data_IF_844092417486
#
_entry.id   IF_844092417486
#
_cell.length_a   1.000
_cell.length_b   1.000
_cell.length_c   1.000
_cell.angle_alpha   90.00
_cell.angle_beta   90.00
_cell.angle_gamma   90.00
#
_symmetry.space_group_name_H-M   'P 1'
#
loop_
_entity.id
_entity.type
_entity.pdbx_description
1 polymer ?
#
# COMPACT_ATOMS: atom_id res chain seq x y z
N UNK A 1 126.83 94.82 -114.93
CA UNK A 1 127.97 95.59 -114.99
C UNK A 1 129.36 94.93 -114.98
N UNK A 2 129.96 94.48 -116.17
CA UNK A 2 131.41 94.22 -115.52
C UNK A 2 132.23 95.13 -114.77
N UNK A 3 133.24 95.12 -114.13
CA UNK A 3 134.28 93.78 -114.30
C UNK A 3 135.61 94.59 -113.48
N UNK A 4 136.51 93.74 -113.14
CA UNK A 4 137.88 93.88 -112.88
C UNK A 4 138.69 92.88 -112.15
N UNK A 5 139.93 92.42 -113.00
CA UNK A 5 140.54 91.58 -112.61
C UNK A 5 141.43 91.81 -111.74
N UNK A 6 142.50 90.34 -111.46
CA UNK A 6 143.78 90.79 -111.11
C UNK A 6 144.24 89.30 -109.62
N UNK A 7 145.66 89.06 -109.52
CA UNK A 7 145.83 87.98 -109.84
C UNK A 7 146.49 86.90 -108.83
N UNK A 8 146.60 85.55 -109.03
CA UNK A 8 148.01 84.73 -108.38
C UNK A 8 148.50 85.54 -106.95
N UNK A 9 148.20 83.99 -106.24
CA UNK A 9 149.19 83.88 -105.51
C UNK A 9 148.78 82.42 -104.56
N UNK A 10 149.67 81.66 -104.34
CA UNK A 10 149.34 80.06 -103.45
C UNK A 10 149.74 80.33 -102.03
N UNK A 11 148.86 79.88 -101.19
CA UNK A 11 149.63 78.81 -100.19
C UNK A 11 148.50 77.68 -100.01
N UNK A 12 149.01 76.30 -100.08
CA UNK A 12 149.49 75.62 -98.90
C UNK A 12 148.38 74.42 -97.90
N UNK A 13 147.96 73.43 -98.53
CA UNK A 13 147.93 72.49 -97.40
C UNK A 13 146.68 72.96 -96.11
N UNK A 14 145.38 72.79 -95.31
CA UNK A 14 145.84 70.98 -95.60
C UNK A 14 143.98 70.28 -95.94
N UNK A 15 144.64 69.37 -97.20
CA UNK A 15 143.71 68.41 -97.10
C UNK A 15 143.73 67.10 -95.77
N UNK A 16 142.45 67.46 -95.32
CA UNK A 16 141.54 67.68 -93.88
C UNK A 16 140.68 66.29 -94.71
N UNK A 17 141.35 64.86 -94.96
CA UNK A 17 141.10 63.70 -95.24
C UNK A 17 140.77 63.26 -93.78
N UNK A 18 139.15 63.41 -93.74
CA UNK A 18 138.66 62.84 -92.52
C UNK A 18 138.90 61.22 -92.31
N UNK A 19 139.93 60.97 -91.37
CA UNK A 19 140.52 60.11 -91.33
C UNK A 19 139.76 58.77 -91.10
N UNK A 20 139.69 57.26 -91.88
CA UNK A 20 138.91 56.42 -91.54
C UNK A 20 138.15 56.35 -89.37
N UNK A 21 139.37 56.39 -89.25
CA UNK A 21 139.22 56.56 -87.51
C UNK A 21 138.33 57.56 -86.99
N UNK A 22 138.33 58.64 -87.16
CA UNK A 22 137.47 60.14 -86.84
C UNK A 22 136.18 59.85 -87.02
N UNK A 23 136.08 59.18 -88.51
CA UNK A 23 134.59 58.48 -88.78
C UNK A 23 134.34 57.47 -88.17
N UNK A 24 135.14 56.41 -87.61
CA UNK A 24 134.72 55.65 -86.56
C UNK A 24 134.51 55.91 -85.58
N UNK A 25 135.36 56.71 -84.70
CA UNK A 25 135.14 57.37 -83.53
C UNK A 25 133.81 58.35 -83.34
N UNK A 26 132.93 58.48 -84.26
CA UNK A 26 132.28 59.68 -84.27
C UNK A 26 130.65 59.23 -84.35
N UNK A 27 130.77 57.44 -84.99
CA UNK A 27 130.06 56.45 -85.22
C UNK A 27 129.85 55.84 -83.97
N UNK A 28 131.16 55.95 -83.51
CA UNK A 28 131.14 55.06 -81.77
C UNK A 28 130.44 55.45 -80.94
N UNK A 29 130.67 56.95 -80.92
CA UNK A 29 130.09 58.36 -79.71
C UNK A 29 128.71 57.85 -80.29
N UNK A 30 127.88 58.47 -81.17
CA UNK A 30 126.72 58.67 -81.67
C UNK A 30 125.93 57.15 -81.73
N UNK A 31 126.74 55.57 -81.45
CA UNK A 31 126.37 54.71 -81.45
C UNK A 31 126.13 54.00 -79.40
N UNK A 32 127.69 54.98 -79.08
CA UNK A 32 127.59 54.58 -77.88
C UNK A 32 126.44 55.61 -76.92
N UNK A 33 126.03 56.89 -77.35
CA UNK A 33 124.74 57.83 -77.19
C UNK A 33 123.57 57.57 -77.01
N UNK A 34 123.63 56.65 -78.83
CA UNK A 34 122.10 56.40 -78.91
C UNK A 34 121.67 55.22 -78.20
N UNK A 35 123.02 54.36 -77.91
CA UNK A 35 123.02 52.82 -77.62
C UNK A 35 122.39 52.91 -75.64
N UNK A 36 123.21 54.34 -74.87
CA UNK A 36 122.80 54.56 -73.49
C UNK A 36 121.52 55.25 -73.52
N UNK A 37 121.05 56.52 -74.77
CA UNK A 37 119.64 56.84 -74.78
C UNK A 37 118.58 55.72 -74.48
N UNK A 38 118.75 54.74 -75.35
CA UNK A 38 118.20 53.29 -75.54
C UNK A 38 118.13 52.78 -74.31
N UNK A 39 119.04 52.93 -73.93
CA UNK A 39 119.27 51.46 -72.25
C UNK A 39 118.41 52.39 -71.26
N UNK A 40 118.74 53.68 -71.08
CA UNK A 40 118.25 54.55 -70.33
C UNK A 40 116.72 54.73 -70.40
N UNK A 41 116.07 54.87 -71.77
CA UNK A 41 114.39 54.77 -71.99
C UNK A 41 113.98 53.38 -71.59
N UNK A 42 114.69 51.79 -72.10
CA UNK A 42 113.89 51.06 -72.01
C UNK A 42 114.16 49.97 -70.68
N UNK A 43 115.33 50.10 -69.73
CA UNK A 43 115.85 49.70 -68.64
C UNK A 43 114.65 49.94 -68.06
N UNK A 44 114.05 51.23 -67.71
CA UNK A 44 113.11 50.97 -66.58
C UNK A 44 111.64 50.39 -67.02
N UNK A 45 111.58 50.76 -68.26
CA UNK A 45 110.32 50.05 -69.03
C UNK A 45 110.67 48.08 -68.82
N UNK A 46 111.41 48.03 -68.99
CA UNK A 46 111.39 46.40 -69.03
C UNK A 46 111.37 46.11 -68.05
N UNK A 47 112.09 46.94 -66.80
CA UNK A 47 112.05 46.65 -65.66
C UNK A 47 110.31 46.63 -64.56
N UNK A 48 109.67 47.94 -65.63
CA UNK A 48 108.42 47.77 -65.20
C UNK A 48 107.46 46.74 -65.22
N UNK A 49 107.82 46.61 -67.01
CA UNK A 49 106.73 45.68 -67.56
C UNK A 49 107.48 43.87 -66.76
N UNK A 50 108.56 43.29 -65.90
CA UNK A 50 108.87 42.47 -65.96
C UNK A 50 108.12 42.44 -64.05
N UNK A 51 108.19 43.40 -63.55
CA UNK A 51 107.74 43.12 -62.43
C UNK A 51 106.01 43.27 -62.81
N UNK A 52 105.56 43.96 -63.27
CA UNK A 52 103.94 43.63 -63.44
C UNK A 52 103.76 41.71 -64.12
N UNK A 53 104.20 41.63 -65.38
CA UNK A 53 104.47 40.26 -65.60
C UNK A 53 104.44 38.83 -64.05
N UNK A 54 105.26 39.35 -62.97
CA UNK A 54 105.52 38.62 -62.36
C UNK A 54 104.56 38.60 -61.25
N UNK A 55 104.44 39.83 -60.64
CA UNK A 55 103.23 40.08 -60.02
C UNK A 55 102.05 39.76 -60.16
N UNK A 56 101.64 39.44 -61.39
CA UNK A 56 100.45 38.97 -62.02
C UNK A 56 100.93 37.53 -61.28
N UNK A 57 101.59 36.56 -61.56
CA UNK A 57 101.92 35.01 -61.66
C UNK A 57 101.90 34.57 -60.15
N UNK A 58 102.26 35.50 -59.34
CA UNK A 58 102.20 35.24 -57.77
C UNK A 58 100.76 35.24 -57.08
N UNK A 59 100.34 35.98 -57.69
CA UNK A 59 98.63 36.40 -57.17
C UNK A 59 98.85 37.19 -56.22
N UNK A 60 97.55 37.52 -55.83
CA UNK A 60 97.20 38.31 -53.77
C UNK A 60 97.80 37.53 -53.15
N UNK A 61 98.61 38.37 -52.32
CA UNK A 61 98.92 37.62 -50.91
C UNK A 61 98.08 37.12 -49.89
N UNK A 62 96.37 36.72 -50.47
CA UNK A 62 95.78 36.09 -49.93
C UNK A 62 95.88 34.78 -50.44
N UNK A 63 95.80 34.88 -51.62
CA UNK A 63 96.10 32.99 -52.35
C UNK A 63 97.51 32.29 -52.25
N UNK A 64 98.19 33.37 -52.66
CA UNK A 64 99.79 32.72 -52.75
C UNK A 64 100.31 32.61 -51.82
N UNK A 65 102.09 32.34 -52.04
CA UNK A 65 102.72 31.77 -50.77
C UNK A 65 103.27 33.36 -50.34
N UNK A 66 102.78 33.44 -48.92
CA UNK A 66 102.95 35.09 -48.64
C UNK A 66 104.44 35.76 -48.13
N UNK A 67 105.24 34.56 -48.06
CA UNK A 67 106.81 34.89 -48.05
C UNK A 67 107.13 35.41 -49.17
N UNK A 68 106.92 34.75 -50.34
CA UNK A 68 107.73 34.91 -51.86
C UNK A 68 106.79 36.28 -52.19
N UNK A 69 105.94 36.73 -51.46
CA UNK A 69 105.13 37.83 -52.49
C UNK A 69 105.79 38.81 -51.36
N UNK A 70 106.06 38.91 -49.95
CA UNK A 70 106.64 39.87 -49.32
C UNK A 70 108.42 40.01 -49.72
N UNK A 71 109.04 39.18 -49.89
CA UNK A 71 110.50 39.16 -50.70
C UNK A 71 110.38 39.92 -51.94
N UNK A 72 109.29 39.45 -52.78
CA UNK A 72 109.31 40.26 -54.51
C UNK A 72 108.77 41.53 -54.18
N UNK A 73 107.79 42.27 -53.58
CA UNK A 73 107.74 43.65 -53.11
C UNK A 73 109.03 44.25 -52.82
N UNK A 74 110.03 43.45 -52.18
CA UNK A 74 111.09 44.29 -51.40
C UNK A 74 112.30 44.32 -52.32
N UNK A 75 112.15 44.04 -53.06
CA UNK A 75 112.84 44.19 -54.71
C UNK A 75 113.61 45.42 -55.46
N UNK A 76 115.12 45.94 -55.57
CA UNK A 76 115.10 46.84 -56.27
C UNK A 76 115.85 46.87 -57.52
N UNK A 77 116.05 45.73 -58.09
CA UNK A 77 116.73 45.43 -59.41
C UNK A 77 116.18 44.45 -59.61
N UNK A 78 116.32 44.88 -60.99
CA UNK A 78 115.60 42.83 -61.93
C UNK A 78 116.10 41.71 -62.21
N UNK A 79 117.44 41.59 -61.47
CA UNK A 79 118.40 40.60 -61.20
C UNK A 79 117.39 40.05 -59.56
N UNK A 80 117.57 40.96 -58.73
CA UNK A 80 116.59 40.40 -57.34
C UNK A 80 114.95 40.08 -57.57
N UNK A 81 114.63 40.37 -58.43
CA UNK A 81 113.40 40.46 -58.96
C UNK A 81 113.14 38.92 -59.26
N UNK A 82 114.54 38.22 -59.86
CA UNK A 82 114.31 36.68 -60.35
C UNK A 82 114.95 35.94 -59.26
N UNK A 83 115.74 36.55 -58.67
CA UNK A 83 116.13 35.84 -57.06
C UNK A 83 114.97 35.80 -55.91
N UNK A 84 114.10 36.37 -55.67
CA UNK A 84 112.91 36.30 -54.69
C UNK A 84 112.00 35.47 -55.68
N UNK A 85 111.97 35.28 -56.60
CA UNK A 85 110.42 34.05 -57.33
C UNK A 85 111.31 33.06 -56.74
N UNK A 86 112.55 32.54 -56.94
CA UNK A 86 112.93 31.17 -56.35
C UNK A 86 113.00 30.69 -55.01
N UNK A 87 112.10 29.67 -55.19
CA UNK A 87 111.96 28.72 -53.62
C UNK A 87 113.22 28.87 -53.20
N UNK A 88 113.66 29.12 -51.78
CA UNK A 88 114.38 28.71 -51.34
C UNK A 88 114.60 27.16 -50.52
N UNK A 89 115.01 26.42 -51.33
CA UNK A 89 114.54 24.37 -51.42
C UNK A 89 115.39 24.21 -50.60
N UNK A 90 116.06 24.42 -49.55
CA UNK A 90 116.93 23.62 -48.30
C UNK A 90 115.77 22.77 -47.34
N UNK A 91 115.15 23.57 -46.36
CA UNK A 91 114.30 23.25 -45.10
C UNK A 91 112.77 23.29 -45.14
N UNK A 92 112.03 23.72 -45.91
CA UNK A 92 110.71 23.82 -46.04
C UNK A 92 110.09 22.90 -46.51
N UNK A 93 110.86 21.71 -47.25
CA UNK A 93 110.50 20.35 -47.72
C UNK A 93 110.32 19.19 -46.81
N UNK A 94 110.96 19.31 -45.74
CA UNK A 94 111.27 18.60 -44.37
C UNK A 94 110.10 18.94 -43.44
N UNK A 95 110.04 20.11 -43.09
CA UNK A 95 109.15 21.03 -42.18
C UNK A 95 107.77 20.74 -42.74
N UNK A 96 107.40 20.48 -43.51
CA UNK A 96 106.22 20.52 -44.56
C UNK A 96 105.72 19.30 -44.78
N UNK A 97 106.71 18.35 -44.63
CA UNK A 97 105.97 16.88 -44.83
C UNK A 97 105.84 16.18 -43.41
N UNK A 98 106.68 16.79 -42.10
CA UNK A 98 106.33 16.37 -41.29
C UNK A 98 104.81 16.94 -40.57
N UNK A 99 104.93 18.27 -40.75
CA UNK A 99 103.04 18.60 -40.80
C UNK A 99 102.23 17.95 -41.40
N UNK A 100 102.15 17.38 -42.57
CA UNK A 100 101.56 17.01 -43.39
C UNK A 100 101.45 15.50 -43.07
N UNK A 101 102.39 14.36 -42.45
CA UNK A 101 102.30 13.25 -41.51
C UNK A 101 101.65 12.98 -40.58
N UNK A 102 101.81 14.65 -39.57
CA UNK A 102 101.28 14.70 -38.28
C UNK A 102 99.58 14.83 -38.68
N UNK A 103 98.97 15.91 -39.36
CA UNK A 103 97.68 16.15 -40.25
C UNK A 103 97.36 15.20 -40.67
N UNK A 104 97.49 13.81 -41.43
CA UNK A 104 97.38 12.48 -41.92
C UNK A 104 97.10 11.83 -40.50
N UNK A 105 98.05 11.53 -39.88
CA UNK A 105 97.65 11.20 -38.43
C UNK A 105 96.65 11.26 -37.13
N UNK A 106 96.29 12.49 -37.33
CA UNK A 106 95.45 13.32 -36.86
C UNK A 106 94.29 13.43 -37.63
N UNK A 107 94.22 13.19 -38.30
CA UNK A 107 92.94 12.48 -39.39
C UNK A 107 92.60 10.99 -39.32
N UNK A 108 93.34 10.85 -39.67
CA UNK A 108 93.46 9.13 -39.31
C UNK A 108 92.51 8.55 -37.41
N UNK A 109 92.72 9.34 -37.01
CA UNK A 109 92.73 9.57 -35.31
C UNK A 109 91.56 9.77 -35.27
N UNK A 110 90.76 11.14 -35.74
CA UNK A 110 89.58 11.59 -36.02
C UNK A 110 88.66 10.34 -36.75
N UNK A 111 88.79 10.07 -38.09
CA UNK A 111 88.32 8.72 -38.51
C UNK A 111 88.24 7.78 -37.86
N UNK A 112 89.28 6.98 -37.20
CA UNK A 112 88.74 6.05 -35.82
C UNK A 112 88.44 6.29 -34.82
N UNK A 113 88.31 7.31 -34.44
CA UNK A 113 87.10 8.17 -33.16
C UNK A 113 85.95 8.04 -33.99
N UNK A 114 85.60 8.48 -35.03
CA UNK A 114 84.30 8.45 -35.61
C UNK A 114 83.87 7.00 -35.98
N UNK A 115 84.53 6.35 -36.35
CA UNK A 115 84.19 4.92 -37.04
C UNK A 115 83.99 4.20 -35.55
N UNK A 116 84.23 4.54 -34.01
CA UNK A 116 83.73 3.90 -33.25
C UNK A 116 82.78 4.63 -32.40
N UNK A 117 82.28 5.72 -32.71
CA UNK A 117 81.62 6.75 -31.95
C UNK A 117 79.84 6.51 -33.00
N UNK A 118 80.28 6.36 -34.10
CA UNK A 118 78.89 5.89 -35.20
C UNK A 118 78.49 4.98 -34.29
N UNK A 119 78.72 3.63 -34.85
CA UNK A 119 77.98 2.88 -33.84
C UNK A 119 77.13 2.59 -32.73
N UNK A 120 78.07 3.73 -31.41
CA UNK A 120 77.05 3.50 -30.57
C UNK A 120 76.10 4.63 -30.64
N UNK A 121 76.46 5.95 -31.73
CA UNK A 121 75.27 6.86 -31.91
C UNK A 121 73.76 6.20 -32.18
N UNK A 122 74.18 4.92 -33.47
CA UNK A 122 73.32 4.26 -33.56
C UNK A 122 72.43 3.57 -32.63
N UNK A 123 73.07 3.36 -31.61
CA UNK A 123 72.80 1.91 -30.37
C UNK A 123 71.47 2.90 -29.67
N UNK A 124 72.52 3.87 -29.00
CA UNK A 124 71.46 5.34 -28.19
C UNK A 124 70.12 5.59 -29.29
N UNK A 125 70.18 5.43 -30.62
CA UNK A 125 69.06 6.35 -31.33
C UNK A 125 68.12 5.04 -31.35
N UNK A 126 68.43 3.58 -31.37
CA UNK A 126 67.75 2.63 -31.86
C UNK A 126 67.04 2.67 -30.16
N UNK A 127 67.57 3.01 -29.02
CA UNK A 127 67.46 2.64 -27.43
C UNK A 127 66.21 3.60 -26.58
N UNK A 128 66.47 5.17 -27.80
CA UNK A 128 65.35 5.92 -27.88
C UNK A 128 64.22 6.14 -28.42
N UNK A 129 64.26 5.19 -29.37
CA UNK A 129 63.01 5.10 -30.18
C UNK A 129 62.43 3.84 -29.96
N UNK A 130 62.99 2.68 -29.24
CA UNK A 130 62.52 1.78 -27.93
C UNK A 130 61.82 2.33 -27.23
N UNK A 131 62.28 2.90 -26.38
CA UNK A 131 61.68 3.71 -24.80
C UNK A 131 60.73 4.69 -25.46
N UNK A 132 60.30 5.29 -26.65
CA UNK A 132 59.41 6.39 -27.04
C UNK A 132 58.28 5.47 -27.34
N UNK A 133 58.56 4.71 -28.25
CA UNK A 133 57.38 3.16 -28.58
C UNK A 133 56.67 2.96 -27.22
N UNK A 134 57.43 2.59 -26.19
CA UNK A 134 56.97 2.22 -24.77
C UNK A 134 56.02 3.15 -24.30
N UNK A 135 56.65 4.42 -23.65
CA UNK A 135 56.48 5.95 -23.75
C UNK A 135 54.81 6.00 -24.19
N UNK A 136 54.99 5.53 -25.33
CA UNK A 136 53.76 6.12 -26.53
C UNK A 136 52.72 4.88 -26.24
N UNK A 137 52.99 3.86 -25.77
CA UNK A 137 51.98 2.73 -25.59
C UNK A 137 51.45 2.81 -23.97
N UNK A 138 52.37 3.16 -22.53
CA UNK A 138 51.94 3.53 -21.54
C UNK A 138 51.08 5.14 -21.66
N UNK A 139 51.68 5.63 -22.43
CA UNK A 139 50.49 6.70 -22.24
C UNK A 139 49.34 6.43 -23.07
N UNK A 140 48.81 5.78 -23.67
CA UNK A 140 47.44 5.39 -24.12
C UNK A 140 47.23 4.05 -23.19
N UNK A 141 47.69 3.43 -22.94
CA UNK A 141 46.88 2.46 -21.60
C UNK A 141 46.81 3.28 -20.21
N UNK A 142 47.03 4.52 -20.22
CA UNK A 142 46.69 5.74 -19.13
C UNK A 142 45.52 6.38 -19.35
N UNK A 143 45.58 6.91 -20.55
CA UNK A 143 44.55 7.56 -21.55
C UNK A 143 42.72 6.66 -21.07
N UNK A 144 43.34 5.16 -21.51
CA UNK A 144 42.22 4.21 -21.21
C UNK A 144 41.80 4.02 -20.25
N UNK A 145 42.88 3.66 -19.21
CA UNK A 145 42.42 3.87 -17.57
C UNK A 145 41.96 4.74 -17.23
N UNK A 146 42.15 5.94 -17.52
CA UNK A 146 41.26 7.46 -17.28
C UNK A 146 40.10 7.40 -17.43
N UNK A 147 39.59 7.13 -18.64
CA UNK A 147 38.32 6.88 -19.40
C UNK A 147 37.48 5.89 -18.75
N UNK A 148 37.95 4.77 -18.45
CA UNK A 148 37.49 3.61 -18.01
C UNK A 148 36.97 3.66 -16.05
N UNK A 149 37.84 4.90 -15.49
CA UNK A 149 37.66 5.32 -14.22
C UNK A 149 36.50 6.15 -14.39
N UNK A 150 36.48 7.11 -14.92
CA UNK A 150 35.48 8.23 -15.50
C UNK A 150 33.85 7.60 -15.29
N UNK A 151 34.00 6.38 -16.43
CA UNK A 151 32.95 5.70 -16.49
C UNK A 151 32.32 5.17 -15.25
N UNK A 152 33.49 4.16 -14.86
CA UNK A 152 33.03 3.41 -13.10
C UNK A 152 32.32 4.85 -12.41
N UNK A 153 33.09 5.77 -12.47
CA UNK A 153 32.40 7.09 -11.08
C UNK A 153 31.11 7.13 -11.53
N UNK A 154 30.49 6.80 -12.81
CA UNK A 154 29.20 7.54 -13.79
C UNK A 154 28.87 6.37 -12.70
N UNK A 155 28.88 5.33 -13.20
CA UNK A 155 28.59 3.81 -12.60
C UNK A 155 27.66 4.15 -11.74
N UNK A 156 28.95 4.64 -10.29
CA UNK A 156 28.72 4.12 -9.09
C UNK A 156 28.03 5.35 -8.62
N UNK A 157 27.86 6.54 -8.86
CA UNK A 157 26.81 7.76 -9.21
C UNK A 157 25.19 7.34 -9.68
N UNK A 158 25.41 6.42 -10.59
CA UNK A 158 23.46 5.91 -10.82
C UNK A 158 23.28 4.90 -9.93
N UNK A 159 24.03 3.75 -9.49
CA UNK A 159 23.93 2.80 -8.69
C UNK A 159 23.56 3.18 -7.07
N UNK A 160 24.38 4.77 -7.03
CA UNK A 160 24.03 5.24 -5.24
C UNK A 160 22.52 6.25 -5.49
N UNK A 161 22.47 6.48 -6.40
CA UNK A 161 20.91 7.21 -7.01
C UNK A 161 19.75 6.52 -7.09
N UNK A 162 19.98 4.99 -7.35
CA UNK A 162 19.02 3.75 -7.28
C UNK A 162 18.73 3.16 -6.13
N UNK A 163 20.20 3.36 -5.58
CA UNK A 163 19.94 2.88 -3.72
C UNK A 163 19.11 3.80 -3.17
N UNK A 164 19.37 4.60 -3.39
CA UNK A 164 18.12 6.61 -2.67
C UNK A 164 17.06 5.79 -2.64
N UNK A 165 16.55 5.61 -4.09
CA UNK A 165 15.31 5.96 -4.15
C UNK A 165 14.47 4.50 -3.60
N UNK A 166 15.57 3.61 -4.21
CA UNK A 166 14.94 2.17 -2.81
C UNK A 166 14.64 2.14 -1.61
N UNK A 167 15.61 2.85 -0.61
CA UNK A 167 15.65 3.41 0.14
C UNK A 167 14.56 3.83 0.87
N UNK A 168 14.31 4.98 0.14
CA UNK A 168 12.72 5.78 -0.22
C UNK A 168 11.94 5.13 0.22
N UNK A 169 11.60 4.23 -1.06
CA UNK A 169 10.76 3.41 -1.27
C UNK A 169 10.32 2.23 -0.31
N UNK A 170 11.51 1.68 0.43
CA UNK A 170 11.83 0.93 1.55
C UNK A 170 11.13 1.87 2.95
N UNK A 171 11.59 2.91 3.14
CA UNK A 171 10.97 4.26 3.81
C UNK A 171 9.17 4.12 4.07
N UNK A 172 9.17 4.60 2.47
CA UNK A 172 7.24 4.66 2.29
C UNK A 172 6.28 3.21 2.74
N UNK A 173 6.91 1.92 2.46
CA UNK A 173 6.54 0.71 2.65
C UNK A 173 6.63 0.46 4.33
N UNK A 174 7.47 0.89 4.98
CA UNK A 174 7.33 0.82 6.35
C UNK A 174 6.23 1.94 7.47
N UNK A 175 6.51 2.78 6.70
CA UNK A 175 5.26 4.30 7.12
C UNK A 175 3.44 3.34 6.64
N UNK A 176 3.61 2.97 5.67
CA UNK A 176 2.22 1.99 5.37
C UNK A 176 2.40 1.09 6.43
N UNK A 177 3.23 -0.02 6.33
CA UNK A 177 3.11 -0.72 7.29
C UNK A 177 2.38 -0.60 8.71
N UNK A 178 3.05 0.21 8.74
CA UNK A 178 2.73 0.85 10.53
C UNK A 178 1.23 1.28 10.50
N UNK A 179 1.23 2.09 9.52
CA UNK A 179 -0.28 2.61 9.21
C UNK A 179 -1.61 1.49 9.40
N UNK A 180 -1.47 0.60 8.73
CA UNK A 180 -2.17 -0.97 8.49
C UNK A 180 -1.97 -1.58 9.72
N UNK A 181 -1.00 -1.84 10.53
CA UNK A 181 -0.95 -2.34 11.85
C UNK A 181 -1.76 -1.48 13.10
N UNK A 182 -1.71 -0.46 12.91
CA UNK A 182 -2.26 0.74 13.51
C UNK A 182 -3.75 0.26 13.79
N UNK A 183 -3.86 0.28 12.21
CA UNK A 183 -5.86 0.34 11.91
C UNK A 183 -6.26 -1.22 11.84
N UNK A 184 -5.34 -2.25 12.21
CA UNK A 184 -5.43 -3.52 12.65
C UNK A 184 -5.76 -3.77 14.27
N UNK A 185 -4.68 -3.13 14.60
CA UNK A 185 -5.12 -2.92 16.21
C UNK A 185 -6.34 -2.25 16.67
N UNK A 186 -6.67 -1.26 15.69
CA UNK A 186 -7.98 -0.50 16.38
C UNK A 186 -9.29 -1.28 15.93
N UNK A 187 -9.27 -2.15 14.72
CA UNK A 187 -9.82 -2.82 14.73
C UNK A 187 -10.01 -4.22 15.38
N UNK A 188 -9.60 -4.77 16.13
CA UNK A 188 -9.15 -5.81 16.98
C UNK A 188 -10.06 -5.13 18.85
N UNK A 189 -9.57 -3.78 18.46
CA UNK A 189 -9.71 -3.28 20.23
C UNK A 189 -11.34 -3.28 19.95
N UNK A 190 -11.82 -2.36 18.67
CA UNK A 190 -13.17 -2.31 18.76
C UNK A 190 -14.12 -3.81 18.58
N UNK A 191 -13.71 -4.88 17.87
CA UNK A 191 -14.58 -6.05 17.80
C UNK A 191 -14.01 -6.60 19.27
N UNK A 192 -13.16 -6.49 19.93
CA UNK A 192 -13.07 -7.37 21.31
C UNK A 192 -13.88 -6.09 22.22
N UNK A 193 -14.22 -5.42 22.08
CA UNK A 193 -15.36 -3.88 22.77
C UNK A 193 -16.20 -4.81 22.49
N UNK A 194 -16.83 -4.93 20.91
CA UNK A 194 -18.49 -5.35 20.91
C UNK A 194 -18.80 -6.78 21.22
N UNK A 195 -17.10 -7.50 21.23
CA UNK A 195 -17.98 -9.07 21.64
C UNK A 195 -18.07 -8.95 23.18
N UNK A 196 -17.40 -8.08 24.38
CA UNK A 196 -17.91 -7.90 25.45
C UNK A 196 -19.07 -7.14 25.98
N UNK A 197 -19.27 -6.47 24.47
CA UNK A 197 -20.78 -5.61 24.88
C UNK A 197 -22.20 -7.04 24.29
N UNK A 198 -22.02 -7.25 23.60
CA UNK A 198 -22.83 -8.58 23.66
C UNK A 198 -22.80 -9.80 24.02
N UNK A 199 -21.64 -10.18 24.87
CA UNK A 199 -21.66 -11.03 26.17
C UNK A 199 -22.70 -10.71 27.32
N UNK A 200 -22.52 -9.28 27.71
CA UNK A 200 -23.49 -8.46 28.38
C UNK A 200 -24.91 -8.76 28.22
N UNK A 201 -25.19 -8.23 26.69
CA UNK A 201 -26.01 -7.73 26.38
C UNK A 201 -27.01 -9.57 26.26
N UNK A 202 -26.40 -10.66 26.29
CA UNK A 202 -26.93 -12.02 26.04
C UNK A 202 -27.38 -12.27 27.48
N UNK A 203 -25.92 -11.86 28.84
CA UNK A 203 -26.83 -12.29 30.15
C UNK A 203 -28.17 -11.51 30.92
N UNK A 204 -27.63 -10.04 30.21
CA UNK A 204 -28.86 -9.34 30.87
C UNK A 204 -30.80 -10.14 30.08
N UNK A 205 -30.18 -10.39 28.74
CA UNK A 205 -31.31 -11.18 27.60
C UNK A 205 -31.83 -11.94 28.51
N UNK A 206 -31.10 -13.16 29.02
CA UNK A 206 -31.28 -14.82 29.24
C UNK A 206 -31.89 -14.33 31.40
N UNK A 207 -31.13 -13.50 31.46
CA UNK A 207 -31.84 -13.48 33.37
C UNK A 207 -33.25 -12.27 32.80
N UNK A 208 -33.52 -11.65 31.94
CA UNK A 208 -35.03 -11.03 31.72
C UNK A 208 -35.56 -11.96 31.10
N UNK A 209 -35.18 -13.43 30.34
CA UNK A 209 -36.34 -14.41 29.88
C UNK A 209 -36.80 -15.21 31.18
N UNK A 210 -35.60 -15.38 31.89
CA UNK A 210 -35.57 -16.30 33.10
C UNK A 210 -36.64 -15.62 34.09
N UNK A 211 -36.42 -14.25 34.19
CA UNK A 211 -37.24 -13.31 34.98
C UNK A 211 -38.98 -13.63 34.49
N UNK A 212 -38.96 -13.33 33.14
CA UNK A 212 -40.60 -13.54 32.54
C UNK A 212 -40.84 -14.65 32.85
N UNK A 213 -40.10 -15.76 33.05
CA UNK A 213 -40.54 -17.17 32.49
C UNK A 213 -41.12 -17.71 34.05
N UNK A 214 -40.42 -17.17 35.11
CA UNK A 214 -41.08 -17.49 36.81
C UNK A 214 -42.40 -16.46 36.41
N UNK A 215 -42.59 -15.21 36.27
CA UNK A 215 -43.76 -14.85 36.01
C UNK A 215 -45.13 -15.07 35.99
N UNK A 216 -44.30 -16.16 34.51
CA UNK A 216 -45.55 -16.89 33.48
C UNK A 216 -46.07 -17.88 34.42
N UNK A 217 -44.65 -18.71 34.85
CA UNK A 217 -44.84 -19.81 35.77
C UNK A 217 -45.76 -19.64 37.02
N UNK A 218 -45.83 -18.46 37.73
CA UNK A 218 -46.60 -17.97 38.60
C UNK A 218 -48.25 -17.72 38.19
N UNK A 219 -48.23 -17.06 37.35
CA UNK A 219 -49.49 -16.43 36.86
C UNK A 219 -50.13 -17.50 36.71
N UNK A 220 -49.37 -18.80 35.62
CA UNK A 220 -50.30 -20.01 35.76
C UNK A 220 -50.98 -20.59 37.30
N UNK A 221 -50.07 -20.33 37.80
CA UNK A 221 -50.34 -21.54 39.44
C UNK A 221 -51.59 -20.19 39.85
N UNK A 222 -51.10 -19.15 39.91
CA UNK A 222 -52.68 -18.63 40.04
C UNK A 222 -53.85 -18.38 39.65
N UNK A 223 -53.84 -18.71 38.17
CA UNK A 223 -54.83 -19.01 37.54
C UNK A 223 -55.31 -20.38 37.59
N UNK A 224 -54.29 -21.35 37.76
CA UNK A 224 -55.05 -22.96 38.24
C UNK A 224 -55.40 -22.73 39.79
N UNK A 225 -55.09 -22.29 40.93
CA UNK A 225 -55.65 -21.98 42.28
C UNK A 225 -56.57 -21.30 41.78
N UNK A 226 -57.15 -20.54 41.31
CA UNK A 226 -58.61 -19.70 41.03
C UNK A 226 -59.37 -20.35 40.87
N UNK A 227 -59.26 -21.73 39.58
CA UNK A 227 -60.25 -22.19 39.01
C UNK A 227 -60.63 -23.32 39.98
N UNK A 228 -59.32 -23.96 40.32
CA UNK A 228 -60.07 -25.02 41.37
C UNK A 228 -61.23 -24.67 42.41
N UNK A 229 -60.81 -23.34 42.93
CA UNK A 229 -61.68 -22.16 44.28
C UNK A 229 -62.99 -21.95 43.26
N UNK A 230 -62.88 -21.55 41.97
CA UNK A 230 -63.96 -21.57 41.38
C UNK A 230 -64.86 -22.77 41.18
N UNK A 231 -64.19 -23.49 40.68
CA UNK A 231 -64.95 -24.76 40.73
C UNK A 231 -65.64 -25.54 42.19
N UNK A 232 -65.11 -25.55 43.16
CA UNK A 232 -65.16 -25.59 44.71
C UNK A 232 -66.33 -24.78 44.87
N UNK A 233 -66.80 -23.14 44.86
CA UNK A 233 -67.44 -23.02 44.82
C UNK A 233 -69.03 -23.14 44.18
N UNK A 234 -68.79 -23.40 43.14
CA UNK A 234 -69.69 -23.86 41.72
C UNK A 234 -70.38 -24.78 41.94
N UNK A 235 -69.55 -25.95 42.67
CA UNK A 235 -69.96 -27.13 43.34
C UNK A 235 -71.09 -27.09 44.76
N UNK A 236 -70.43 -26.39 45.55
CA UNK A 236 -71.28 -25.76 46.44
C UNK A 236 -72.24 -25.33 46.35
N UNK A 237 -72.64 -24.25 45.11
CA UNK A 237 -73.86 -23.58 44.68
C UNK A 237 -74.51 -24.58 43.65
N UNK A 238 -74.07 -25.27 43.34
CA UNK A 238 -75.07 -26.81 42.28
C UNK A 238 -75.97 -27.30 43.48
N UNK A 239 -75.06 -27.84 44.82
CA UNK A 239 -75.62 -28.60 45.83
C UNK A 239 -76.97 -28.06 46.71
N UNK A 240 -76.79 -26.43 46.51
CA UNK A 240 -77.50 -25.61 47.32
C UNK A 240 -78.99 -25.12 46.46
N UNK A 241 -78.56 -25.28 45.19
CA UNK A 241 -79.81 -25.13 44.04
C UNK A 241 -80.45 -26.00 44.01
N UNK A 242 -79.83 -27.24 44.08
CA UNK A 242 -80.54 -28.84 43.97
C UNK A 242 -81.38 -29.11 45.54
N UNK A 243 -80.96 -28.87 46.34
CA UNK A 243 -81.66 -28.72 47.93
C UNK A 243 -82.97 -27.75 47.99
N UNK A 244 -82.89 -26.35 47.07
CA UNK A 244 -84.28 -25.46 47.12
C UNK A 244 -84.65 -25.95 46.50
N UNK A 245 -84.68 -26.60 45.02
CA UNK A 245 -85.31 -27.73 44.31
C UNK A 245 -86.36 -28.31 44.93
N UNK A 246 -85.08 -29.32 45.45
CA UNK A 246 -86.59 -30.16 46.69
C UNK A 246 -86.78 -30.00 47.70
N UNK A 247 -86.65 -28.86 48.43
CA UNK A 247 -87.48 -28.28 49.41
C UNK A 247 -88.62 -27.73 48.55
N UNK A 248 -88.72 -26.94 47.25
CA UNK A 248 -89.83 -26.68 46.43
C UNK A 248 -90.50 -27.00 45.96
N UNK A 249 -90.27 -28.66 45.47
CA UNK A 249 -91.13 -29.40 45.69
C UNK A 249 -91.54 -30.31 46.51
N UNK A 250 -91.25 -30.45 47.41
CA UNK A 250 -91.86 -30.70 49.14
C UNK A 250 -93.22 -30.29 49.22
N UNK A 251 -92.36 -28.48 49.02
CA UNK A 251 -93.71 -27.59 49.37
C UNK A 251 -94.84 -27.47 47.95
N UNK A 252 -94.16 -27.74 47.02
CA UNK A 252 -95.46 -27.95 46.17
C UNK A 252 -96.44 -29.12 46.12
N UNK A 253 -95.60 -30.18 47.06
CA UNK A 253 -96.71 -31.55 47.11
C UNK A 253 -97.43 -31.15 48.26
N UNK A 254 -96.62 -30.68 49.41
CA UNK A 254 -97.62 -30.20 50.34
C UNK A 254 -98.98 -29.47 50.21
N UNK A 255 -98.56 -27.99 49.11
CA UNK A 255 -99.64 -27.42 48.56
C UNK A 255 -100.59 -28.05 48.05
N UNK A 256 -100.37 -28.95 47.01
CA UNK A 256 -100.72 -29.72 46.07
C UNK A 256 -102.45 -30.55 47.10
N UNK A 257 -101.04 -31.59 48.40
CA UNK A 257 -102.21 -32.05 49.55
C UNK A 257 -103.06 -30.87 50.14
N UNK A 258 -102.74 -30.19 50.28
CA UNK A 258 -103.33 -29.15 51.34
C UNK A 258 -104.98 -28.75 50.33
N UNK A 259 -104.63 -28.67 48.86
CA UNK A 259 -105.94 -28.00 48.43
C UNK A 259 -106.60 -29.22 47.75
N UNK A 260 -106.20 -30.22 47.91
CA UNK A 260 -106.85 -31.31 47.57
C UNK A 260 -107.98 -31.71 49.22
N UNK A 261 -107.39 -31.56 50.07
CA UNK A 261 -108.07 -32.12 51.51
C UNK A 261 -109.10 -30.84 50.97
N UNK A 262 -108.50 -29.32 51.15
CA UNK A 262 -109.97 -28.37 50.69
C UNK A 262 -111.06 -28.91 49.70
N UNK A 263 -110.57 -29.67 49.03
CA UNK A 263 -111.35 -30.14 47.86
C UNK A 263 -112.84 -31.24 48.29
N UNK A 264 -112.00 -32.06 49.07
CA UNK A 264 -112.86 -33.46 49.18
C UNK A 264 -113.44 -33.35 50.55
N UNK A 265 -113.09 -32.53 51.29
CA UNK A 265 -113.67 -32.29 52.93
C UNK A 265 -114.58 -30.78 53.21
N UNK A 266 -114.98 -30.46 51.73
CA UNK A 266 -115.91 -29.45 51.96
C UNK A 266 -115.48 -27.94 52.95
N UNK A 267 -113.76 -27.98 52.93
CA UNK A 267 -113.92 -27.16 54.34
C UNK A 267 -113.46 -26.03 53.04
N UNK A 268 -114.53 -24.93 53.72
CA UNK A 268 -114.33 -23.47 52.84
C UNK A 268 -113.39 -23.09 53.09
N UNK A 269 -112.65 -22.55 51.87
CA UNK A 269 -111.57 -21.83 51.00
C UNK A 269 -110.94 -20.56 52.17
N UNK A 270 -111.95 -19.80 52.61
CA UNK A 270 -112.83 -18.49 53.53
C UNK A 270 -111.82 -18.93 54.80
N UNK A 271 -112.20 -19.90 54.99
CA UNK A 271 -111.70 -20.70 56.60
C UNK A 271 -110.41 -21.39 57.00
N UNK A 272 -109.65 -21.56 55.51
CA UNK A 272 -108.32 -22.60 55.52
C UNK A 272 -107.51 -21.03 55.32
N UNK A 273 -108.11 -20.14 54.61
CA UNK A 273 -107.26 -19.05 54.85
C UNK A 273 -107.45 -17.95 55.64
N UNK A 274 -108.01 -18.41 56.99
CA UNK A 274 -108.21 -17.61 58.18
C UNK A 274 -107.39 -18.38 58.83
N UNK A 275 -107.16 -19.75 59.14
CA UNK A 275 -106.21 -20.55 59.89
C UNK A 275 -104.85 -20.17 59.41
N UNK A 276 -104.64 -20.06 58.15
CA UNK A 276 -103.17 -19.37 57.57
C UNK A 276 -102.58 -18.12 57.64
N UNK A 277 -103.52 -16.97 57.78
CA UNK A 277 -103.50 -16.07 57.99
C UNK A 277 -103.19 -15.67 60.15
N UNK A 278 -104.03 -15.98 60.35
CA UNK A 278 -103.98 -16.56 62.31
C UNK A 278 -102.86 -16.96 62.82
N UNK A 279 -102.31 -18.10 61.74
CA UNK A 279 -100.77 -18.84 62.43
C UNK A 279 -100.00 -18.10 61.88
N UNK A 280 -99.90 -16.71 60.71
CA UNK A 280 -98.89 -16.20 60.26
C UNK A 280 -98.43 -14.89 60.89
N UNK A 281 -100.15 -14.34 61.69
CA UNK A 281 -99.94 -12.79 62.50
C UNK A 281 -100.29 -12.66 63.83
N UNK A 282 -100.92 -14.08 64.11
CA UNK A 282 -101.43 -14.03 65.29
C UNK A 282 -102.89 -13.55 65.99
N UNK A 283 -103.75 -12.64 65.19
CA UNK A 283 -104.87 -12.12 64.81
C UNK A 283 -105.84 -12.37 63.94
N UNK A 284 -107.05 -13.47 64.32
CA UNK A 284 -108.57 -13.64 63.11
C UNK A 284 -108.88 -12.72 63.22
N UNK A 285 -109.33 -12.16 62.29
CA UNK A 285 -110.65 -11.08 61.53
C UNK A 285 -111.74 -11.98 62.12
N UNK A 286 -112.78 -12.13 62.48
CA UNK A 286 -114.03 -12.92 62.84
C UNK A 286 -114.67 -12.02 61.82
N UNK A 287 -114.92 -10.70 61.50
CA UNK A 287 -115.77 -10.27 60.57
C UNK A 287 -115.71 -11.05 58.99
N UNK A 288 -115.00 -11.64 58.49
CA UNK A 288 -114.94 -12.56 57.07
C UNK A 288 -115.50 -13.60 57.20
N UNK A 289 -116.17 -14.03 58.59
CA UNK A 289 -117.30 -15.16 58.47
C UNK A 289 -118.43 -15.07 58.23
N UNK A 290 -118.98 -15.64 57.19
CA UNK A 290 -120.63 -15.47 57.13
C UNK A 290 -121.12 -16.74 57.92
N UNK A 291 -121.38 -16.53 59.63
CA UNK A 291 -121.76 -17.45 60.21
C UNK A 291 -122.40 -16.37 61.15
N UNK A 292 -123.93 -17.01 60.99
CA UNK A 292 -125.08 -16.35 62.53
C UNK A 292 -124.37 -16.01 63.77
N UNK A 293 -124.73 -14.63 64.20
CA UNK A 293 -123.82 -14.05 65.36
C UNK A 293 -123.83 -14.67 66.49
N UNK A 294 -124.59 -15.82 66.97
CA UNK A 294 -124.96 -16.82 67.85
C UNK A 294 -123.66 -17.44 67.83
N UNK A 295 -123.95 -18.13 66.54
CA UNK A 295 -122.38 -18.62 66.27
C UNK A 295 -120.97 -18.18 66.55
N UNK A 296 -120.74 -17.46 65.86
CA UNK A 296 -120.23 -16.41 66.22
C UNK A 296 -118.67 -16.35 67.53
N UNK A 297 -120.35 -15.55 68.55
CA UNK A 297 -119.67 -15.33 69.70
C UNK A 297 -119.51 -16.76 70.28
N UNK A 298 -119.73 -17.91 70.47
CA UNK A 298 -119.11 -19.18 70.68
C UNK A 298 -118.25 -19.61 70.03
N UNK A 299 -118.20 -19.27 69.23
CA UNK A 299 -116.67 -19.63 68.17
C UNK A 299 -115.37 -18.46 69.50
N UNK A 300 -115.50 -17.06 68.99
CA UNK A 300 -115.17 -16.80 69.70
C UNK A 300 -114.68 -17.39 71.55
N UNK A 301 -115.73 -17.17 72.20
CA UNK A 301 -115.23 -17.91 73.38
C UNK A 301 -114.49 -19.29 73.43
N UNK A 302 -114.89 -20.35 72.95
CA UNK A 302 -114.08 -21.48 72.40
C UNK A 302 -112.49 -21.12 71.99
N UNK A 303 -111.92 -20.24 70.86
CA UNK A 303 -110.86 -19.47 70.68
C UNK A 303 -110.25 -18.92 71.70
N UNK A 304 -111.10 -18.70 72.87
CA UNK A 304 -110.36 -17.45 73.97
C UNK A 304 -110.02 -18.41 75.45
N UNK A 305 -110.93 -19.95 74.65
CA UNK A 305 -109.95 -21.00 75.38
C UNK A 305 -109.47 -21.87 75.23
N UNK A 306 -108.84 -21.74 74.20
CA UNK A 306 -107.64 -22.33 73.56
C UNK A 306 -106.67 -23.30 74.46
N UNK A 307 -106.63 -24.72 74.50
CA UNK A 307 -105.98 -25.14 75.54
C UNK A 307 -104.51 -25.62 74.81
N UNK A 308 -103.19 -24.91 75.21
CA UNK A 308 -101.98 -25.37 74.36
C UNK A 308 -101.71 -26.32 74.46
N UNK A 309 -101.96 -27.23 74.62
CA UNK A 309 -101.85 -28.91 74.95
C UNK A 309 -102.22 -29.82 73.65
N UNK A 310 -103.45 -29.10 72.83
CA UNK A 310 -104.45 -29.65 71.75
C UNK A 310 -103.11 -29.92 70.55
N UNK A 311 -103.07 -30.93 70.07
CA UNK A 311 -102.97 -30.45 68.36
C UNK A 311 -103.61 -29.65 67.61
N UNK A 312 -103.00 -28.80 67.09
CA UNK A 312 -103.86 -27.29 66.07
C UNK A 312 -105.24 -28.02 65.09
N UNK A 313 -104.77 -29.55 64.68
CA UNK A 313 -105.29 -30.15 63.50
C UNK A 313 -106.86 -30.59 64.65
N UNK A 314 -106.61 -30.82 65.54
CA UNK A 314 -107.78 -31.30 66.55
C UNK A 314 -108.64 -30.40 67.00
N UNK A 315 -108.10 -29.08 67.08
CA UNK A 315 -109.04 -27.87 67.64
C UNK A 315 -109.65 -27.17 66.25
N UNK A 316 -108.69 -27.34 64.99
CA UNK A 316 -109.42 -26.67 63.99
C UNK A 316 -110.68 -27.41 63.84
N UNK A 317 -110.55 -28.91 63.95
CA UNK A 317 -111.68 -29.91 63.54
C UNK A 317 -112.68 -29.44 64.55
N UNK A 318 -112.73 -29.47 66.21
CA UNK A 318 -114.07 -29.06 67.06
C UNK A 318 -114.43 -27.73 66.62
N UNK A 319 -113.53 -26.80 66.29
CA UNK A 319 -114.13 -25.65 65.78
C UNK A 319 -114.96 -25.54 64.44
N UNK A 320 -114.91 -26.23 63.50
CA UNK A 320 -115.11 -26.83 62.14
C UNK A 320 -116.80 -27.29 62.54
N UNK A 321 -116.34 -28.30 63.28
CA UNK A 321 -117.94 -28.86 63.59
C UNK A 321 -118.89 -28.33 64.15
N UNK A 322 -118.54 -27.04 65.16
CA UNK A 322 -119.28 -26.29 65.73
C UNK A 322 -119.91 -25.39 65.02
N UNK A 323 -119.39 -25.03 63.52
CA UNK A 323 -119.46 -23.92 63.31
C UNK A 323 -120.48 -24.60 61.88
N UNK A 324 -120.70 -26.12 61.82
CA UNK A 324 -121.41 -26.75 60.82
C UNK A 324 -122.49 -27.44 61.36
N UNK A 325 -123.13 -27.17 62.74
CA UNK A 325 -124.33 -27.50 63.48
C UNK A 325 -125.27 -26.52 63.23
N UNK A 326 -125.73 -26.49 62.32
CA UNK A 326 -127.02 -25.17 62.05
C UNK A 326 -128.29 -25.79 62.27
N UNK A 327 -128.73 -26.38 63.46
CA UNK A 327 -130.05 -27.57 63.34
C UNK A 327 -130.21 -28.41 64.60
N UNK A 328 -130.63 -28.25 65.37
CA UNK A 328 -131.30 -29.50 66.27
C UNK A 328 -130.24 -29.81 67.37
N UNK A 329 -130.43 -29.48 68.67
CA UNK A 329 -130.30 -30.04 69.50
C UNK A 329 -129.00 -30.58 70.33
N UNK A 330 -128.38 -30.01 71.15
CA UNK A 330 -127.35 -30.36 72.80
C UNK A 330 -127.88 -31.66 73.01
N UNK A 331 -127.09 -32.89 72.51
CA UNK A 331 -126.98 -33.32 73.32
C UNK A 331 -125.69 -34.16 73.67
N UNK A 332 -124.88 -34.29 74.75
CA UNK A 332 -123.87 -34.87 75.05
C UNK A 332 -124.06 -36.29 75.27
N UNK A 333 -122.98 -37.27 74.24
CA UNK A 333 -122.41 -38.47 74.51
C UNK A 333 -121.38 -38.93 74.00
N UNK A 334 -120.97 -39.98 75.36
CA UNK A 334 -119.52 -40.74 75.51
C UNK A 334 -119.73 -41.92 74.58
N UNK A 335 -118.73 -42.62 74.10
CA UNK A 335 -118.55 -43.54 73.56
C UNK A 335 -118.36 -43.91 72.60
N UNK A 336 -117.32 -44.56 71.53
CA UNK A 336 -116.92 -45.23 72.08
C UNK A 336 -116.47 -46.82 71.16
N UNK A 337 -115.58 -47.42 70.88
CA UNK A 337 -115.03 -48.28 69.90
C UNK A 337 -114.48 -48.25 68.43
N UNK A 338 -113.23 -48.93 68.79
CA UNK A 338 -112.49 -49.74 67.30
C UNK A 338 -113.51 -50.70 66.53
N UNK A 339 -113.26 -50.36 64.94
CA UNK A 339 -112.69 -51.87 64.37
C UNK A 339 -112.17 -51.62 62.77
N UNK A 340 -110.98 -51.54 62.69
CA UNK A 340 -110.69 -53.04 62.13
C UNK A 340 -110.83 -53.32 61.06
N UNK A 341 -109.70 -53.35 59.73
CA UNK A 341 -109.21 -54.32 58.70
C UNK A 341 -109.70 -54.01 57.13
N UNK A 342 -108.66 -54.09 56.61
CA UNK A 342 -108.10 -55.10 55.75
C UNK A 342 -106.92 -54.35 54.79
N UNK A 343 -105.80 -54.69 54.46
CA UNK A 343 -104.98 -55.83 53.48
C UNK A 343 -105.57 -55.63 51.91
N UNK A 344 -104.61 -55.13 51.07
CA UNK A 344 -103.70 -56.24 50.36
C UNK A 344 -102.70 -55.42 50.09
N UNK A 345 -100.94 -55.71 49.93
CA UNK A 345 -100.30 -57.03 49.75
C UNK A 345 -99.93 -56.76 48.37
N UNK A 346 -99.40 -56.02 47.76
CA UNK A 346 -97.80 -57.13 47.00
C UNK A 346 -97.97 -57.18 45.41
N UNK A 347 -97.35 -56.87 44.52
CA UNK A 347 -96.08 -56.25 44.55
C UNK A 347 -95.57 -56.73 43.02
N UNK A 348 -94.33 -56.42 42.47
CA UNK A 348 -93.47 -57.01 41.55
C UNK A 348 -93.77 -55.98 40.64
N UNK A 349 -92.77 -55.72 39.30
CA UNK A 349 -91.64 -56.17 39.33
C UNK A 349 -91.34 -54.70 37.89
N UNK A 350 -89.62 -54.69 38.17
CA UNK A 350 -88.33 -54.18 37.07
C UNK A 350 -88.77 -54.46 35.33
N UNK A 351 -88.43 -53.71 34.59
CA UNK A 351 -87.98 -53.87 33.14
C UNK A 351 -87.29 -52.52 33.18
N UNK A 352 -86.27 -53.07 32.27
CA UNK A 352 -85.11 -52.59 31.68
C UNK A 352 -84.87 -51.88 30.62
N UNK A 353 -84.07 -50.87 30.02
CA UNK A 353 -84.33 -50.60 28.77
C UNK A 353 -82.77 -50.02 28.98
N UNK A 354 -81.70 -50.86 27.77
CA UNK A 354 -80.22 -50.68 27.60
C UNK A 354 -81.03 -49.77 25.93
N UNK A 355 -79.76 -48.82 25.46
CA UNK A 355 -79.54 -48.55 24.24
C UNK A 355 -77.98 -47.99 24.29
N UNK A 356 -77.91 -48.75 22.85
CA UNK A 356 -75.62 -48.36 22.71
C UNK A 356 -75.73 -47.28 22.01
N UNK A 357 -74.38 -47.59 21.71
CA UNK A 357 -73.79 -47.32 20.61
C UNK A 357 -73.57 -46.13 19.81
N UNK A 358 -72.59 -45.52 18.54
CA UNK A 358 -71.12 -45.87 18.34
C UNK A 358 -70.83 -44.80 17.53
N UNK A 359 -69.48 -44.17 17.16
CA UNK A 359 -68.49 -44.23 16.50
C UNK A 359 -68.92 -43.32 15.31
N UNK A 360 -68.25 -42.37 14.87
CA UNK A 360 -67.33 -42.62 13.89
C UNK A 360 -66.15 -41.78 13.71
N UNK A 361 -65.31 -42.23 12.45
CA UNK A 361 -63.71 -41.95 12.16
C UNK A 361 -64.19 -41.64 10.53
N UNK A 362 -63.58 -40.86 9.77
CA UNK A 362 -63.07 -40.54 9.07
C UNK A 362 -62.87 -39.14 8.84
N UNK A 363 -61.39 -38.28 8.14
CA UNK A 363 -60.63 -38.65 7.33
C UNK A 363 -61.11 -38.03 5.93
N UNK A 364 -60.26 -37.04 5.41
CA UNK A 364 -60.17 -35.86 4.79
C UNK A 364 -60.86 -34.36 4.92
N UNK A 365 -60.15 -33.59 4.03
CA UNK A 365 -59.03 -33.18 2.93
C UNK A 365 -58.45 -31.59 3.05
N UNK A 366 -57.79 -30.87 2.69
CA UNK A 366 -57.42 -30.35 1.79
C UNK A 366 -57.12 -28.83 2.77
N UNK A 367 -55.98 -28.22 2.29
CA UNK A 367 -55.51 -26.85 2.32
C UNK A 367 -56.03 -25.41 1.02
N UNK A 368 -55.86 -24.45 1.66
CA UNK A 368 -55.04 -23.97 1.13
C UNK A 368 -54.61 -22.57 1.73
N UNK A 369 -53.29 -22.20 1.21
CA UNK A 369 -52.51 -20.71 1.62
C UNK A 369 -52.67 -19.91 2.92
N UNK A 370 -51.18 -19.52 3.37
CA UNK A 370 -50.33 -19.25 2.70
C UNK A 370 -50.04 -17.34 2.93
N UNK A 371 -50.18 -16.81 4.00
CA UNK A 371 -49.29 -15.60 4.23
C UNK A 371 -48.44 -15.31 5.33
N UNK A 372 -47.36 -15.42 5.46
CA UNK A 372 -46.53 -14.80 6.46
C UNK A 372 -45.90 -14.15 5.81
N UNK A 373 -45.98 -12.81 5.75
CA UNK A 373 -44.88 -11.02 5.01
C UNK A 373 -43.67 -11.69 6.39
N UNK A 374 -42.52 -11.49 5.74
CA UNK A 374 -41.30 -11.48 5.95
C UNK A 374 -40.48 -10.58 5.53
N UNK A 375 -40.92 -9.12 5.33
CA UNK A 375 -39.19 -8.33 4.39
C UNK A 375 -38.29 -8.23 5.48
N UNK A 376 -36.96 -7.98 4.72
CA UNK A 376 -35.85 -8.46 4.57
C UNK A 376 -34.47 -8.25 5.25
N UNK A 377 -33.77 -8.76 5.59
CA UNK A 377 -32.23 -8.66 5.65
C UNK A 377 -31.64 -8.44 4.68
N UNK A 378 -30.48 -6.99 4.90
CA UNK A 378 -29.59 -6.52 4.01
C UNK A 378 -28.46 -7.13 3.27
N UNK A 379 -28.38 -8.19 2.28
CA UNK A 379 -27.25 -8.69 2.31
C UNK A 379 -26.12 -7.37 0.95
N UNK A 380 -25.04 -7.61 1.42
CA UNK A 380 -24.39 -6.31 0.37
C UNK A 380 -23.10 -6.84 0.90
N UNK A 381 -22.63 -7.74 0.71
CA UNK A 381 -20.93 -8.38 0.35
C UNK A 381 -20.87 -8.14 -1.04
N UNK A 382 -20.11 -6.94 -1.11
CA UNK A 382 -19.62 -6.54 -2.55
C UNK A 382 -17.81 -7.17 -2.72
N UNK A 383 -17.68 -7.89 -2.90
CA UNK A 383 -16.73 -8.77 -3.46
C UNK A 383 -16.34 -7.84 -5.24
N UNK A 384 -14.88 -6.89 -4.65
CA UNK A 384 -14.64 -6.16 -5.82
C UNK A 384 -12.94 -7.43 -5.78
N UNK A 385 -13.05 -8.41 -6.56
CA UNK A 385 -11.60 -8.59 -6.97
C UNK A 385 -11.65 -8.22 -8.19
N UNK A 386 -10.90 -6.94 -8.28
CA UNK A 386 -10.32 -6.19 -9.78
C UNK A 386 -9.30 -7.08 -9.85
N UNK A 387 -9.34 -7.89 -11.32
CA UNK A 387 -8.64 -8.61 -11.90
C UNK A 387 -7.52 -7.63 -12.17
N UNK A 388 -6.48 -7.23 -11.66
CA UNK A 388 -5.32 -5.98 -12.34
C UNK A 388 -4.16 -6.79 -12.97
N UNK A 389 -3.90 -7.48 -13.89
CA UNK A 389 -2.91 -7.28 -14.95
C UNK A 389 -1.33 -7.68 -13.23
N UNK A 390 -0.70 -8.27 -12.83
CA UNK A 390 0.38 -8.40 -13.01
C UNK A 390 0.87 -9.82 -12.99
N UNK A 391 1.78 -10.47 -14.28
CA UNK A 391 2.48 -10.93 -14.36
C UNK A 391 3.01 -11.26 -15.42
N UNK A 392 3.58 -10.62 -16.37
CA UNK A 392 4.72 -10.73 -17.71
C UNK A 392 6.04 -10.15 -16.70
N UNK A 393 6.71 -10.72 -15.89
CA UNK A 393 7.91 -10.87 -15.66
C UNK A 393 8.40 -12.33 -15.21
N UNK A 394 8.28 -13.39 -15.73
CA UNK A 394 9.31 -14.54 -15.59
C UNK A 394 9.55 -15.00 -17.32
N UNK A 395 10.95 -14.76 -17.15
CA UNK A 395 12.29 -14.92 -18.17
C UNK A 395 12.67 -16.31 -17.33
N UNK A 396 13.02 -17.17 -18.04
CA UNK A 396 13.19 -18.60 -17.36
C UNK A 396 14.99 -18.54 -16.94
N UNK A 397 14.78 -19.86 -16.40
CA UNK A 397 15.90 -20.91 -15.74
C UNK A 397 16.86 -20.07 -14.77
N UNK A 398 17.04 -20.53 -13.49
CA UNK A 398 18.32 -21.07 -13.19
C UNK A 398 17.82 -22.39 -11.83
N UNK A 399 18.02 -23.35 -12.39
CA UNK A 399 18.04 -24.90 -11.36
C UNK A 399 18.63 -24.54 -10.43
N UNK A 400 18.45 -24.45 -9.01
CA UNK A 400 19.32 -25.12 -8.02
C UNK A 400 18.56 -26.37 -6.66
N UNK A 401 18.55 -26.92 -7.36
CA UNK A 401 18.51 -28.32 -6.14
C UNK A 401 19.19 -28.09 -4.96
N UNK A 402 18.83 -27.91 -3.90
CA UNK A 402 19.57 -28.55 -2.19
C UNK A 402 17.93 -28.61 -1.51
N UNK A 403 17.95 -29.52 -1.47
CA UNK A 403 17.74 -30.56 -0.26
C UNK A 403 18.43 -29.99 0.93
N UNK A 404 17.60 -29.82 2.00
CA UNK A 404 18.34 -30.35 3.61
C UNK A 404 17.03 -30.64 4.49
N UNK A 405 17.01 -31.50 5.15
CA UNK A 405 16.60 -31.61 6.30
C UNK A 405 17.21 -30.90 7.56
N UNK A 406 16.52 -30.31 8.50
CA UNK A 406 16.34 -30.85 9.85
C UNK A 406 14.80 -30.99 10.69
#
# INVERSE_FOLDING_TARGET
MRVQDAPATRPNIPDVRLSRQTFQDLLREVNHEVSDRVISTLAPQIETAARISVGMQLGSPVRGNKRIYVRFVATRSLQEVADSVVPDSGDESETTSQELARLRSEIHSAQAAQATAEPSLTKEIMHRESAQTVCSSARRELEQTQREVHRLRERESSVLRELDAFNAQVDAHNELSQRLENRIKSAEDESQRLTQYTARQKEIFKATVATNTSQIRRLHQLLSDSDIADDSANTRLKRRNKDLREQVKLLSSANKALRAHVKLEEVDPDVLVLVLEGLSTGELNWELLDVSGQTRDILKRLYAMKDYTMSDENFAAGLARIACREGDDLVLSHDGRAANSRKTSTGTSYAEVQKSNSKHKAKASASPSGRFECSPLPTRFHCFFREGSFSRILGPQVNIVRSFQV
#
